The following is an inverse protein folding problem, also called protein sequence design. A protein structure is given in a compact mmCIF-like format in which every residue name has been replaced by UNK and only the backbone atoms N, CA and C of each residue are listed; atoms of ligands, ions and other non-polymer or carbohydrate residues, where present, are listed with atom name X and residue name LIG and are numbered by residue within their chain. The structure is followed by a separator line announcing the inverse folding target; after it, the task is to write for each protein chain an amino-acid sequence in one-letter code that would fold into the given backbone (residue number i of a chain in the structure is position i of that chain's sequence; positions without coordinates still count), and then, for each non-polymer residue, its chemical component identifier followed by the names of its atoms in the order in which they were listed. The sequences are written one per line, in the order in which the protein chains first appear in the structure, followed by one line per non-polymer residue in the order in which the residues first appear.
data_IF_907027143060
#
_entry.id   IF_907027143060
#
_cell.length_a   1.000
_cell.length_b   1.000
_cell.length_c   1.000
_cell.angle_alpha   90.00
_cell.angle_beta   90.00
_cell.angle_gamma   90.00
#
_symmetry.space_group_name_H-M   'P 1'
#
loop_
_entity.id
_entity.type
_entity.pdbx_description
1 polymer ?
#
# COMPACT_ATOMS: atom_id res chain seq x y z
N UNK A 1 8.44 12.72 -22.42
CA UNK A 1 8.29 11.65 -21.71
C UNK A 1 7.64 12.05 -19.49
N UNK A 2 8.70 13.61 -19.61
CA UNK A 2 8.59 13.71 -18.41
C UNK A 2 7.15 13.73 -17.33
N UNK A 3 6.34 14.12 -18.24
CA UNK A 3 5.01 13.98 -17.78
C UNK A 3 4.20 13.16 -16.86
N UNK A 4 4.65 12.00 -17.98
CA UNK A 4 4.56 10.18 -17.39
C UNK A 4 5.62 10.03 -16.20
N UNK A 5 6.94 10.46 -16.24
CA UNK A 5 7.58 10.06 -15.01
C UNK A 5 6.89 11.17 -14.12
N UNK A 6 7.12 12.11 -14.11
CA UNK A 6 6.31 12.81 -13.09
C UNK A 6 4.93 12.32 -12.29
N UNK A 7 4.22 12.02 -13.30
CA UNK A 7 2.63 11.33 -12.72
C UNK A 7 2.98 9.78 -12.13
N UNK A 8 4.19 9.29 -12.59
CA UNK A 8 4.35 8.06 -11.79
C UNK A 8 5.35 8.07 -10.55
N UNK A 9 5.93 9.04 -10.52
CA UNK A 9 6.70 9.55 -9.21
C UNK A 9 5.56 9.86 -7.89
N UNK A 10 4.32 10.15 -8.09
CA UNK A 10 3.43 10.78 -7.75
C UNK A 10 2.58 9.50 -7.40
N UNK A 11 2.08 9.23 -8.19
CA UNK A 11 1.70 7.84 -8.01
C UNK A 11 2.05 6.45 -7.41
N UNK A 12 3.34 6.22 -6.99
CA UNK A 12 4.42 5.51 -6.44
C UNK A 12 4.23 6.12 -4.68
N UNK A 13 4.11 7.35 -4.94
CA UNK A 13 4.49 8.29 -3.14
C UNK A 13 2.90 8.18 -2.89
N UNK A 14 1.50 8.20 -3.23
CA UNK A 14 0.82 7.72 -2.70
C UNK A 14 0.24 6.60 -2.54
N UNK A 15 0.77 5.45 -3.79
CA UNK A 15 0.60 3.92 -3.14
C UNK A 15 1.38 3.56 -1.76
N UNK A 16 2.58 3.52 -1.95
CA UNK A 16 3.22 3.69 -0.69
C UNK A 16 2.62 4.40 0.95
N UNK A 17 2.28 5.13 0.60
CA UNK A 17 1.52 5.77 1.64
C UNK A 17 0.08 5.37 2.04
N UNK A 18 -0.30 5.11 0.82
CA UNK A 18 -1.67 4.45 1.32
C UNK A 18 -1.60 3.20 1.88
N UNK A 19 -0.94 2.22 1.24
CA UNK A 19 -0.21 0.63 1.95
C UNK A 19 0.35 1.20 3.03
N UNK A 20 1.46 2.11 3.83
CA UNK A 20 1.50 2.50 4.76
C UNK A 20 0.44 2.40 5.96
N UNK A 21 -0.29 3.28 5.64
CA UNK A 21 -1.75 4.07 6.31
C UNK A 21 -2.48 2.66 6.82
N UNK A 22 -2.97 1.58 5.74
CA UNK A 22 -3.69 0.45 5.68
C UNK A 22 -2.86 -0.26 6.69
N UNK A 23 -1.28 -0.76 6.87
CA UNK A 23 -0.50 -1.49 7.63
C UNK A 23 -1.12 -0.61 9.45
N UNK A 24 -0.91 0.80 9.52
CA UNK A 24 -1.17 1.27 10.83
C UNK A 24 -2.38 1.29 11.23
N UNK A 25 -3.35 1.32 10.32
CA UNK A 25 -4.88 1.01 10.85
C UNK A 25 -5.24 -0.38 11.19
N UNK A 26 -4.29 -1.27 10.24
CA UNK A 26 -4.81 -2.65 10.54
C UNK A 26 -3.88 -3.32 11.96
N UNK A 27 -2.78 -2.46 12.31
CA UNK A 27 -2.20 -2.84 13.54
C UNK A 27 -3.15 -2.41 14.57
N UNK A 28 -3.95 -1.06 14.60
CA UNK A 28 -4.93 -0.94 15.70
C UNK A 28 -5.92 -1.52 15.57
N UNK A 29 -6.54 -1.96 14.77
CA UNK A 29 -7.36 -3.09 15.13
C UNK A 29 -6.99 -4.62 15.35
N UNK A 30 -5.98 -4.63 15.13
CA UNK A 30 -5.41 -6.05 16.05
C UNK A 30 -5.12 -5.73 17.55
N UNK A 31 -4.53 -4.15 17.72
CA UNK A 31 -4.35 -4.44 19.39
C UNK A 31 -5.92 -3.89 19.93
N UNK A 32 -6.55 -3.43 19.14
CA UNK A 32 -8.27 -3.17 19.46
C UNK A 32 -8.66 -4.62 19.99
N UNK A 33 -8.23 -5.58 19.26
CA UNK A 33 -8.59 -7.08 19.00
C UNK A 33 -8.21 -7.96 19.95
N UNK A 34 -6.79 -7.62 20.57
CA UNK A 34 -6.28 -8.24 21.59
C UNK A 34 -6.95 -7.84 22.76
N UNK A 35 -6.49 -6.54 23.11
CA UNK A 35 -7.29 -5.97 24.37
C UNK A 35 -8.84 -6.17 24.72
N UNK A 36 -9.76 -6.35 23.74
CA UNK A 36 -11.25 -6.74 23.53
C UNK A 36 -11.45 -8.53 23.67
N UNK A 37 -10.02 -9.21 23.59
CA UNK A 37 -10.27 -10.63 23.41
C UNK A 37 -11.21 -10.85 22.19
N UNK A 38 -11.23 -9.87 21.31
CA UNK A 38 -12.20 -10.11 20.08
C UNK A 38 -11.78 -10.67 18.54
N UNK A 39 -11.97 -11.39 18.35
CA UNK A 39 -11.70 -12.67 16.70
C UNK A 39 -11.94 -11.91 15.87
N UNK A 40 -13.20 -11.43 15.46
CA UNK A 40 -12.82 -10.13 14.56
C UNK A 40 -12.62 -9.15 14.12
N UNK A 41 -12.36 -8.54 14.86
CA UNK A 41 -11.32 -7.25 15.34
C UNK A 41 -9.70 -7.69 15.17
N UNK A 42 -9.17 -9.10 15.28
CA UNK A 42 -8.07 -9.37 15.08
C UNK A 42 -7.85 -9.73 14.05
N UNK A 43 -8.86 -10.47 12.84
CA UNK A 43 -8.92 -10.93 11.98
C UNK A 43 -8.70 -9.98 10.71
N UNK A 44 -9.57 -8.91 10.91
CA UNK A 44 -9.75 -7.51 10.47
C UNK A 44 -8.30 -6.60 10.33
N UNK A 45 -7.77 -6.61 11.34
CA UNK A 45 -6.17 -6.33 11.69
C UNK A 45 -5.31 -6.60 10.96
N UNK A 46 -5.39 -8.25 10.85
CA UNK A 46 -4.40 -9.30 10.40
C UNK A 46 -4.50 -9.07 8.53
N UNK A 47 -6.08 -8.92 8.22
CA UNK A 47 -6.20 -8.54 6.93
C UNK A 47 -5.98 -7.13 6.12
N UNK A 48 -5.88 -6.29 7.02
CA UNK A 48 -5.39 -4.76 6.89
C UNK A 48 -4.06 -4.31 6.87
N UNK A 49 -3.38 -5.36 7.56
CA UNK A 49 -1.92 -5.16 7.85
C UNK A 49 -1.75 -6.13 6.40
N UNK A 50 -1.82 -7.12 5.96
CA UNK A 50 -1.60 -7.90 5.03
C UNK A 50 -1.78 -7.39 3.28
N UNK A 51 -3.04 -6.39 3.31
CA UNK A 51 -3.46 -5.80 2.27
C UNK A 51 -2.69 -4.51 2.16
N UNK A 52 -2.24 -3.64 3.31
CA UNK A 52 -1.45 -2.57 3.22
C UNK A 52 -0.15 -3.00 3.13
N UNK A 53 0.25 -4.01 3.51
CA UNK A 53 2.00 -4.82 2.81
C UNK A 53 2.00 -4.90 1.68
N UNK A 54 0.82 -4.95 0.98
CA UNK A 54 1.25 -5.90 -0.84
C UNK A 54 0.73 -4.53 -1.39
N UNK A 55 -0.18 -3.63 -0.91
CA UNK A 55 -0.02 -1.96 -1.62
C UNK A 55 1.06 -1.44 -1.38
N UNK A 56 1.73 -1.38 -0.29
CA UNK A 56 2.84 -0.71 0.22
C UNK A 56 4.57 -1.56 -1.17
N UNK A 57 3.94 -2.73 -1.16
CA UNK A 57 5.37 -3.83 -2.05
C UNK A 57 4.87 -2.95 -3.56
N UNK A 58 3.70 -2.86 -3.67
CA UNK A 58 3.96 -2.37 -5.12
C UNK A 58 3.96 -0.98 -5.41
N UNK A 59 3.73 0.02 -4.74
CA UNK A 59 4.20 1.10 -4.70
C UNK A 59 5.74 0.85 -4.81
N UNK A 60 6.47 0.28 -4.29
CA UNK A 60 8.03 0.14 -4.45
C UNK A 60 8.47 -0.95 -5.69
N UNK A 61 7.48 -1.56 -6.19
CA UNK A 61 8.43 -2.51 -6.93
C UNK A 61 7.69 -2.17 -8.20
N UNK A 62 6.56 -2.39 -8.49
CA UNK A 62 5.39 -2.54 -9.80
C UNK A 62 5.05 -0.95 -10.28
N UNK A 63 4.75 0.48 -9.18
CA UNK A 63 4.79 1.73 -10.22
C UNK A 63 5.91 1.90 -10.83
N UNK A 64 7.26 2.02 -10.46
CA UNK A 64 8.38 2.45 -10.88
C UNK A 64 8.53 2.27 -12.33
N UNK A 65 8.04 0.66 -12.46
CA UNK A 65 8.26 -0.24 -13.85
C UNK A 65 7.14 0.33 -15.00
N UNK A 66 6.30 1.00 -14.37
CA UNK A 66 5.03 1.80 -14.98
C UNK A 66 6.14 2.98 -16.37
N UNK A 67 7.10 3.52 -15.46
CA UNK A 67 7.77 4.32 -16.42
C UNK A 67 8.54 3.98 -17.77
N UNK A 68 8.92 2.71 -17.45
CA UNK A 68 9.75 2.13 -18.26
C UNK A 68 8.80 1.99 -19.56
N UNK A 69 8.02 1.18 -19.33
CA UNK A 69 6.40 0.97 -20.29
C UNK A 69 6.05 1.48 -21.15
N UNK A 70 5.79 3.03 -20.24
CA UNK A 70 5.23 4.07 -21.09
C UNK A 70 6.15 4.97 -21.56
N UNK A 71 7.34 4.84 -21.75
CA UNK A 71 8.68 5.36 -22.21
C UNK A 71 9.13 4.72 -23.56
N UNK A 72 8.69 3.59 -23.46
CA UNK A 72 9.01 2.70 -24.52
C UNK A 72 8.35 2.37 -25.81
N UNK A 73 7.04 2.98 -25.66
CA UNK A 73 5.77 2.58 -26.58
C UNK A 73 5.19 4.16 -27.41
N UNK A 74 6.81 4.74 -27.68
CA UNK A 74 6.53 6.55 -28.81
C UNK A 74 7.74 6.02 -29.44
#
# INVERSE_FOLDING_TARGET
MDFFAKSIEVLQTLVIALGGGLCVWGGINLLEGYGQDNPASKSQGIKQLMAGGGVALIGMILVPLLSGLLSTGG
#
